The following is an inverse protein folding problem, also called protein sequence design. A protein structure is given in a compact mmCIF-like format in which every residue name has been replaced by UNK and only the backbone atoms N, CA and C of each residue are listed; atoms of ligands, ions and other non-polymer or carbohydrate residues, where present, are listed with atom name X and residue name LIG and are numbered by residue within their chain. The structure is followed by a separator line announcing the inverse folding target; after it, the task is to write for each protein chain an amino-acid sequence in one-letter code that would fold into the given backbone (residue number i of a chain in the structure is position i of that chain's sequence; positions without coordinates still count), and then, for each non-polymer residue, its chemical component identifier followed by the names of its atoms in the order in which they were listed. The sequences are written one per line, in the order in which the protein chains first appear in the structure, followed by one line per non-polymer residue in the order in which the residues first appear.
data_IF_877579852044
#
_entry.id   IF_877579852044
#
_cell.length_a   1.000
_cell.length_b   1.000
_cell.length_c   1.000
_cell.angle_alpha   90.00
_cell.angle_beta   90.00
_cell.angle_gamma   90.00
#
_symmetry.space_group_name_H-M   'P 1'
#
loop_
_entity.id
_entity.type
_entity.pdbx_description
1 polymer ?
#
# COMPACT_ATOMS: atom_id res chain seq x y z
N UNK A 1 -5.70 -10.10 -13.20
CA UNK A 1 -4.65 -9.78 -13.92
C UNK A 1 -3.13 -8.79 -13.19
N UNK A 2 -2.56 -8.94 -12.43
CA UNK A 2 -1.80 -8.00 -11.52
C UNK A 2 -1.08 -7.07 -12.82
N UNK A 3 -1.03 -6.11 -13.08
CA UNK A 3 -0.31 -5.31 -13.73
C UNK A 3 0.83 -4.86 -12.76
N UNK A 4 1.93 -5.21 -12.55
CA UNK A 4 3.21 -5.05 -11.82
C UNK A 4 3.37 -3.68 -12.20
N UNK A 5 3.36 -2.84 -11.27
CA UNK A 5 4.28 -1.19 -12.06
C UNK A 5 5.22 -1.47 -12.89
N UNK A 6 5.32 -0.95 -14.15
CA UNK A 6 6.75 -1.08 -15.21
C UNK A 6 7.54 0.08 -14.27
N UNK A 7 8.35 -1.30 -13.47
CA UNK A 7 9.49 -0.29 -13.46
C UNK A 7 10.79 -1.06 -14.46
N UNK A 8 11.25 0.26 -14.91
CA UNK A 8 12.41 0.56 -16.14
C UNK A 8 13.77 -0.67 -15.23
N UNK A 9 13.64 -1.91 -15.23
CA UNK A 9 14.43 -2.96 -14.61
C UNK A 9 15.70 -3.16 -14.73
N UNK A 10 16.13 -2.50 -16.03
CA UNK A 10 17.40 -2.11 -16.33
C UNK A 10 18.52 -1.14 -15.94
N UNK A 11 17.70 -0.07 -15.48
CA UNK A 11 17.83 1.37 -14.71
C UNK A 11 18.42 0.63 -12.83
N UNK A 12 19.52 1.48 -12.47
CA UNK A 12 19.65 1.31 -10.91
C UNK A 12 18.86 1.98 -10.61
N UNK A 13 18.46 2.49 -9.16
CA UNK A 13 17.15 2.90 -7.84
C UNK A 13 17.83 4.06 -8.44
N UNK A 14 18.62 5.01 -8.22
CA UNK A 14 19.20 6.16 -8.29
C UNK A 14 18.93 6.75 -9.69
N UNK A 15 18.60 6.46 -10.52
CA UNK A 15 19.09 6.71 -12.10
C UNK A 15 17.55 6.54 -12.48
N UNK A 16 16.55 5.90 -12.14
CA UNK A 16 15.00 5.47 -11.98
C UNK A 16 14.88 6.41 -11.32
N UNK A 17 14.78 7.17 -10.14
CA UNK A 17 14.09 7.99 -9.28
C UNK A 17 14.73 9.65 -10.05
N UNK A 18 15.76 9.37 -10.53
CA UNK A 18 16.57 10.67 -10.91
C UNK A 18 15.42 10.70 -12.55
N UNK A 19 15.41 10.30 -13.33
CA UNK A 19 14.19 10.20 -14.37
C UNK A 19 12.91 10.32 -13.68
N UNK A 20 12.46 10.00 -12.78
CA UNK A 20 10.98 10.32 -12.44
C UNK A 20 11.54 12.02 -12.06
N UNK A 21 11.83 12.13 -10.98
CA UNK A 21 12.20 13.73 -11.05
C UNK A 21 12.16 14.62 -12.11
N UNK A 22 13.66 14.19 -13.31
CA UNK A 22 12.76 14.73 -14.72
C UNK A 22 11.71 15.29 -15.18
N UNK A 23 11.54 13.92 -15.63
CA UNK A 23 9.71 13.85 -15.86
C UNK A 23 8.84 14.60 -14.86
N UNK A 24 8.94 15.17 -13.74
CA UNK A 24 8.46 15.55 -12.73
C UNK A 24 8.48 17.32 -13.01
N UNK A 25 9.68 17.33 -13.55
CA UNK A 25 10.64 19.21 -14.05
C UNK A 25 10.72 19.29 -12.32
N UNK A 26 11.04 18.32 -11.56
CA UNK A 26 11.90 18.89 -9.92
C UNK A 26 13.27 19.54 -10.39
N UNK A 27 13.79 20.80 -9.44
CA UNK A 27 15.30 21.21 -9.56
C UNK A 27 15.78 20.66 -9.02
N UNK A 28 16.74 20.53 -9.86
CA UNK A 28 17.62 19.07 -9.88
C UNK A 28 18.30 18.71 -8.59
N UNK A 29 19.15 19.94 -7.62
CA UNK A 29 19.24 20.03 -6.63
C UNK A 29 18.48 19.50 -5.42
N UNK A 30 17.81 19.74 -5.62
CA UNK A 30 16.37 19.71 -4.20
C UNK A 30 15.98 18.26 -4.28
N UNK A 31 15.80 17.54 -5.83
CA UNK A 31 15.71 16.34 -6.09
C UNK A 31 16.36 15.55 -5.86
N UNK A 32 17.79 15.60 -5.76
CA UNK A 32 18.91 14.71 -5.59
C UNK A 32 18.98 14.51 -3.94
N UNK A 33 18.71 15.59 -3.23
CA UNK A 33 18.79 15.68 -1.87
C UNK A 33 17.95 14.99 -1.26
N UNK A 34 16.27 15.19 -1.85
CA UNK A 34 15.59 14.55 -1.26
C UNK A 34 15.69 12.99 -1.29
N UNK A 35 16.11 12.68 -3.03
CA UNK A 35 16.55 10.95 -3.40
C UNK A 35 17.41 10.68 -2.43
N UNK A 36 18.45 11.19 -2.08
CA UNK A 36 19.59 10.35 -1.34
C UNK A 36 18.94 9.99 -0.21
N UNK A 37 18.19 11.13 0.80
CA UNK A 37 17.17 11.48 2.04
C UNK A 37 16.29 10.24 1.99
N UNK A 38 15.62 9.98 1.40
CA UNK A 38 14.70 8.88 1.00
C UNK A 38 15.06 7.25 1.12
N UNK A 39 16.46 7.20 0.20
CA UNK A 39 16.86 6.12 -0.18
C UNK A 39 17.92 5.84 1.41
N UNK A 40 18.14 6.52 2.38
CA UNK A 40 18.84 6.39 4.08
C UNK A 40 17.41 5.82 4.13
N UNK A 41 16.37 6.60 4.54
CA UNK A 41 15.30 6.30 5.35
C UNK A 41 14.87 5.10 4.71
N UNK A 42 14.45 4.37 3.59
CA UNK A 42 14.10 2.90 3.03
C UNK A 42 14.88 2.18 3.44
N UNK A 43 16.50 2.42 4.09
CA UNK A 43 17.32 1.34 3.77
C UNK A 43 17.58 0.63 2.23
N UNK A 44 17.99 1.54 1.26
CA UNK A 44 18.00 1.36 -0.06
C UNK A 44 19.39 2.38 -0.39
N UNK A 45 20.22 2.97 0.46
CA UNK A 45 21.32 3.89 -0.02
C UNK A 45 22.17 2.97 -0.35
N UNK A 46 22.50 1.81 -0.05
CA UNK A 46 23.60 0.61 -0.25
C UNK A 46 23.69 0.24 -2.02
N UNK A 47 22.24 0.12 -2.15
CA UNK A 47 21.97 -0.36 -2.88
C UNK A 47 21.09 0.53 -4.33
N UNK A 48 21.65 1.72 -4.20
CA UNK A 48 20.95 2.63 -5.00
C UNK A 48 21.60 2.73 -6.19
N UNK A 49 22.84 2.06 -6.80
CA UNK A 49 23.35 1.67 -7.75
C UNK A 49 23.44 0.63 -8.56
N UNK A 50 22.88 -0.79 -7.78
CA UNK A 50 22.60 -2.22 -8.26
C UNK A 50 21.11 -1.97 -8.92
N UNK A 51 21.65 -2.10 -10.37
CA UNK A 51 19.76 -2.53 -11.29
C UNK A 51 18.74 -2.66 -10.48
N UNK A 52 18.01 -2.68 -10.81
CA UNK A 52 16.40 -2.91 -9.70
C UNK A 52 15.93 -4.51 -10.68
N UNK A 53 16.65 -5.05 -11.47
CA UNK A 53 16.42 -6.54 -11.81
C UNK A 53 17.09 -7.43 -10.77
N UNK A 54 17.81 -6.68 -10.26
CA UNK A 54 18.25 -7.45 -8.94
C UNK A 54 17.62 -7.26 -7.36
N UNK A 55 16.69 -6.36 -7.47
CA UNK A 55 15.95 -5.99 -6.42
C UNK A 55 14.90 -6.45 -5.93
N UNK A 56 14.86 -7.07 -4.16
CA UNK A 56 13.74 -8.01 -3.99
C UNK A 56 12.45 -7.03 -3.91
N UNK A 57 10.96 -7.51 -4.39
CA UNK A 57 9.92 -7.41 -4.06
C UNK A 57 9.55 -6.30 -3.58
N UNK A 58 10.62 -6.40 -2.01
CA UNK A 58 10.05 -5.00 -0.67
C UNK A 58 10.75 -3.73 -1.29
N UNK A 59 12.50 -4.21 -2.23
CA UNK A 59 13.09 -3.34 -2.51
C UNK A 59 12.25 -2.15 -3.85
N UNK A 60 11.65 -2.91 -4.98
CA UNK A 60 11.04 -2.41 -6.06
C UNK A 60 9.96 -1.61 -5.13
N UNK A 61 8.95 -2.37 -4.44
CA UNK A 61 8.01 -1.62 -3.40
C UNK A 61 8.48 -0.10 -2.38
N UNK A 62 9.57 -0.03 -2.39
CA UNK A 62 10.41 1.20 -1.86
C UNK A 62 10.47 2.04 -2.96
N UNK A 63 11.28 1.78 -3.85
CA UNK A 63 11.45 2.34 -4.85
C UNK A 63 10.16 3.61 -5.53
N UNK A 64 9.07 2.44 -5.76
CA UNK A 64 8.02 2.95 -6.17
C UNK A 64 7.16 3.57 -4.86
N UNK A 65 7.56 3.82 -4.12
CA UNK A 65 6.59 5.05 -2.64
C UNK A 65 7.80 5.63 -2.91
N UNK A 66 9.03 6.05 -2.69
CA UNK A 66 9.96 7.36 -3.25
C UNK A 66 9.32 8.02 -4.27
N UNK A 67 9.39 6.99 -5.48
CA UNK A 67 9.04 8.15 -6.69
C UNK A 67 7.59 8.73 -6.19
N UNK A 68 6.62 7.78 -6.22
CA UNK A 68 5.18 8.57 -5.89
C UNK A 68 5.33 9.82 -4.92
N UNK A 69 6.15 10.10 -3.77
CA UNK A 69 6.48 10.92 -2.69
C UNK A 69 7.48 12.05 -2.67
N UNK A 70 8.18 11.86 -3.74
CA UNK A 70 9.48 12.88 -4.07
C UNK A 70 9.00 13.75 -4.50
N UNK A 71 7.56 14.33 -5.10
CA UNK A 71 7.12 15.22 -5.78
C UNK A 71 6.27 16.26 -4.89
N UNK A 72 6.17 15.86 -3.85
CA UNK A 72 5.12 16.24 -2.44
C UNK A 72 4.10 16.30 -3.05
N UNK A 73 3.20 15.36 -3.43
CA UNK A 73 1.67 15.64 -4.08
C UNK A 73 0.75 16.08 -2.74
N UNK A 74 -0.40 16.77 -3.34
CA UNK A 74 -1.24 16.53 -2.63
C UNK A 74 -2.02 15.62 -2.12
N UNK A 75 -2.92 14.64 -3.38
CA UNK A 75 -3.30 13.63 -3.50
C UNK A 75 -2.30 11.99 -3.54
N UNK A 76 -2.39 11.03 -2.75
CA UNK A 76 -1.26 10.27 -2.84
C UNK A 76 -2.57 8.79 -3.01
N UNK A 77 -2.07 8.28 -4.64
CA UNK A 77 -2.90 7.11 -4.81
C UNK A 77 -2.15 5.63 -4.50
N UNK A 78 -2.13 4.79 -3.55
CA UNK A 78 -1.38 3.90 -3.83
C UNK A 78 -1.78 2.37 -3.96
N UNK A 79 -1.33 0.98 -4.70
CA UNK A 79 -1.95 0.34 -5.05
C UNK A 79 -1.54 -1.10 -3.90
N UNK A 80 -1.83 -1.51 -2.49
CA UNK A 80 -1.36 -2.85 -2.02
C UNK A 80 -0.03 -2.16 -1.53
N UNK A 81 0.09 -1.27 -0.77
CA UNK A 81 1.50 -0.75 -0.56
C UNK A 81 1.95 -1.39 0.22
N UNK A 82 1.49 -2.13 1.27
CA UNK A 82 2.15 -3.19 2.13
C UNK A 82 2.55 -4.56 1.48
N UNK A 83 2.29 -4.59 0.08
CA UNK A 83 2.55 -5.87 -0.16
C UNK A 83 3.90 -5.92 -0.54
N UNK A 84 4.59 -7.00 0.32
CA UNK A 84 5.82 -7.89 -0.24
C UNK A 84 7.11 -7.14 1.26
N UNK A 85 6.38 -6.03 1.63
CA UNK A 85 7.06 -5.35 2.79
C UNK A 85 7.15 -6.23 4.04
N UNK A 86 8.91 -6.22 4.34
CA UNK A 86 9.16 -6.72 6.09
C UNK A 86 8.03 -5.74 7.02
N UNK A 87 7.68 -6.76 8.29
CA UNK A 87 7.36 -5.87 9.40
C UNK A 87 7.49 -5.01 9.50
N UNK A 88 9.34 -4.11 9.68
CA UNK A 88 9.86 -3.17 10.19
C UNK A 88 9.06 -2.02 9.24
N UNK A 89 9.49 -2.28 7.45
CA UNK A 89 8.99 -1.16 6.55
C UNK A 89 7.61 -1.39 6.42
N UNK A 90 6.90 -1.87 6.68
CA UNK A 90 5.25 -1.75 7.16
C UNK A 90 4.60 -0.96 8.27
N UNK A 91 5.60 -1.29 9.28
CA UNK A 91 5.14 -0.34 10.39
C UNK A 91 5.92 1.16 9.84
N UNK A 92 7.02 1.56 9.37
CA UNK A 92 7.49 2.70 9.00
C UNK A 92 6.49 3.19 7.71
N UNK A 93 5.94 2.32 6.91
CA UNK A 93 4.83 2.78 6.15
C UNK A 93 3.53 3.40 6.40
N UNK A 94 2.86 2.86 7.79
CA UNK A 94 2.16 3.27 8.58
C UNK A 94 2.23 4.28 9.53
N UNK A 95 3.38 4.35 9.52
CA UNK A 95 3.36 6.16 10.40
C UNK A 95 3.49 6.66 9.27
N UNK A 96 3.97 6.32 8.42
CA UNK A 96 4.11 8.04 7.27
C UNK A 96 2.71 7.78 6.69
N UNK A 97 2.21 7.36 6.17
CA UNK A 97 0.78 7.54 5.82
C UNK A 97 -0.34 8.32 6.85
N UNK A 98 -0.32 7.94 8.30
CA UNK A 98 -0.74 8.60 9.13
C UNK A 98 0.01 10.32 9.37
N UNK A 99 1.58 10.61 9.47
CA UNK A 99 2.02 11.88 9.38
C UNK A 99 1.23 12.47 7.69
N UNK A 100 1.60 11.89 7.00
CA UNK A 100 1.24 12.52 5.63
C UNK A 100 -0.31 13.07 5.81
N UNK A 101 -1.24 12.46 6.31
CA UNK A 101 -2.76 12.64 6.51
C UNK A 101 -2.66 13.87 7.60
N UNK A 102 -2.00 14.14 8.40
CA UNK A 102 -1.55 14.99 9.42
C UNK A 102 -1.20 16.50 8.95
N UNK A 103 -0.34 16.37 8.28
CA UNK A 103 -0.03 17.50 7.49
C UNK A 103 -0.97 17.93 6.06
N UNK A 104 -2.26 17.07 5.97
CA UNK A 104 -3.05 18.13 5.20
C UNK A 104 -3.36 17.26 3.94
N UNK A 105 -2.20 15.94 3.70
CA UNK A 105 -2.40 14.93 2.66
C UNK A 105 -3.67 14.19 2.43
N UNK A 106 -3.83 13.54 1.28
CA UNK A 106 -5.12 12.82 0.78
C UNK A 106 -4.38 11.85 0.54
N UNK A 107 -4.38 10.24 1.09
CA UNK A 107 -4.21 9.42 1.29
C UNK A 107 -4.91 8.14 0.59
N UNK A 108 -5.04 7.60 -0.12
CA UNK A 108 -6.20 6.73 -0.88
C UNK A 108 -5.17 5.50 -1.46
N UNK A 109 -5.51 4.11 -0.42
CA UNK A 109 -4.81 2.90 -0.81
C UNK A 109 -5.78 1.62 -0.63
N UNK A 110 -5.40 0.46 -1.92
CA UNK A 110 -6.07 -0.23 -1.86
C UNK A 110 -5.53 -1.48 -0.43
N UNK A 111 -5.81 -1.74 -0.17
CA UNK A 111 -5.41 -3.15 0.75
C UNK A 111 -6.82 -4.79 0.83
N UNK A 112 -6.19 -5.49 1.22
CA UNK A 112 -6.83 -6.55 1.48
C UNK A 112 -6.67 -7.24 2.95
N UNK A 113 -5.71 -6.34 3.77
CA UNK A 113 -5.43 -6.21 4.97
C UNK A 113 -5.90 -5.57 5.88
N UNK A 114 -7.62 -5.96 6.34
CA UNK A 114 -8.53 -4.92 7.02
C UNK A 114 -8.00 -4.64 8.61
N UNK A 115 -7.08 -5.49 8.69
CA UNK A 115 -6.78 -4.89 10.63
C UNK A 115 -5.64 -3.72 10.13
N UNK A 116 -4.94 -3.34 9.00
CA UNK A 116 -4.08 -2.64 8.65
C UNK A 116 -5.07 -1.21 8.42
N UNK A 117 -5.94 -1.59 7.31
CA UNK A 117 -6.84 -0.20 7.24
C UNK A 117 -8.05 0.37 8.45
N UNK A 118 -8.38 -1.03 9.01
CA UNK A 118 -8.97 -0.49 10.37
C UNK A 118 -7.82 0.33 11.48
N UNK A 119 -6.74 -0.22 11.56
CA UNK A 119 -5.82 0.68 12.40
C UNK A 119 -5.31 2.08 12.17
N UNK A 120 -5.62 2.33 10.04
CA UNK A 120 -4.73 3.74 10.09
C UNK A 120 -5.70 4.73 9.27
N UNK A 121 -6.64 4.08 8.82
CA UNK A 121 -7.71 4.76 7.89
C UNK A 121 -8.95 5.75 8.70
N UNK A 122 -9.13 7.02 8.35
CA UNK A 122 -10.20 7.01 8.92
C UNK A 122 -11.60 6.92 8.26
N UNK A 123 -11.98 6.66 6.90
CA UNK A 123 -12.63 6.34 5.60
C UNK A 123 -12.23 5.18 4.89
N UNK A 124 -13.26 4.25 4.90
CA UNK A 124 -13.61 2.93 4.25
C UNK A 124 -14.08 2.67 2.85
N UNK A 125 -14.19 2.42 1.50
CA UNK A 125 -15.15 2.24 0.46
C UNK A 125 -14.56 0.77 0.54
N UNK A 126 -15.96 0.00 0.31
CA UNK A 126 -15.35 -1.66 -0.09
C UNK A 126 -16.57 -1.83 -1.18
N UNK A 127 -15.70 -2.29 -1.94
CA UNK A 127 -16.39 -2.86 -3.40
C UNK A 127 -15.78 -4.28 -3.19
N UNK A 128 -17.03 -4.87 -3.81
CA UNK A 128 -17.96 -5.99 -4.16
C UNK A 128 -18.31 -6.49 -5.52
N UNK A 129 -17.78 -7.28 -6.11
CA UNK A 129 -18.22 -7.58 -7.67
C UNK A 129 -18.59 -6.15 -8.67
N UNK A 130 -17.43 -5.36 -8.24
CA UNK A 130 -17.83 -3.82 -9.18
C UNK A 130 -18.37 -2.99 -8.74
N UNK A 131 -19.20 -3.70 -7.57
CA UNK A 131 -20.22 -2.61 -6.61
C UNK A 131 -19.52 -2.12 -5.46
N UNK A 132 -19.85 -0.52 -5.56
CA UNK A 132 -19.88 0.07 -4.01
C UNK A 132 -20.96 -0.53 -3.19
N UNK A 133 -20.08 -1.27 -2.22
CA UNK A 133 -21.15 -1.67 -0.82
C UNK A 133 -21.50 -1.09 0.10
N UNK A 134 -19.88 -0.21 0.71
CA UNK A 134 -20.03 0.84 1.51
C UNK A 134 -19.61 1.75 1.52
N UNK A 135 -19.74 2.68 1.99
CA UNK A 135 -18.45 4.17 1.87
C UNK A 135 -19.18 5.06 2.81
N UNK A 136 -18.45 4.76 4.14
CA UNK A 136 -18.42 5.54 5.56
C UNK A 136 -17.10 5.79 6.24
N UNK A 137 -16.66 6.48 7.43
CA UNK A 137 -16.30 5.85 8.11
C UNK A 137 -16.34 4.63 9.00
N UNK A 138 -15.14 4.65 9.50
CA UNK A 138 -14.98 3.28 10.29
C UNK A 138 -15.99 3.08 11.69
N UNK A 139 -15.75 4.36 12.16
CA UNK A 139 -16.58 4.21 13.44
C UNK A 139 -18.41 4.05 13.15
N UNK A 140 -18.81 4.75 12.17
CA UNK A 140 -20.11 4.65 11.60
C UNK A 140 -20.57 3.61 10.94
N UNK A 141 -19.82 2.83 10.33
CA UNK A 141 -20.03 1.63 10.04
C UNK A 141 -20.09 0.37 11.18
N UNK A 142 -19.27 0.55 12.08
CA UNK A 142 -19.26 -0.44 13.23
C UNK A 142 -20.56 0.09 14.13
N UNK A 143 -21.52 1.54 14.12
CA UNK A 143 -21.96 1.98 14.75
C UNK A 143 -23.32 1.48 14.35
N UNK A 144 -23.53 1.25 12.92
CA UNK A 144 -24.53 1.32 12.11
C UNK A 144 -24.93 -0.28 12.24
N UNK A 145 -24.10 -1.36 11.74
CA UNK A 145 -24.21 -2.65 11.87
C UNK A 145 -23.80 -3.55 13.27
N UNK A 146 -23.86 -2.33 14.05
CA UNK A 146 -23.45 -3.15 15.19
C UNK A 146 -22.14 -3.89 15.76
N UNK A 147 -21.20 -3.79 14.58
CA UNK A 147 -20.17 -5.03 14.47
C UNK A 147 -18.99 -4.32 14.92
N UNK A 148 -18.11 -5.25 15.69
CA UNK A 148 -17.17 -4.94 16.32
C UNK A 148 -15.84 -4.45 15.63
N UNK A 149 -15.53 -5.39 14.22
CA UNK A 149 -14.60 -4.72 13.50
C UNK A 149 -14.96 -5.18 12.10
N UNK A 150 -14.04 -4.23 11.39
CA UNK A 150 -13.87 -4.12 9.56
C UNK A 150 -14.13 -4.99 9.16
N UNK A 151 -13.06 -6.09 9.70
CA UNK A 151 -13.33 -7.66 9.00
C UNK A 151 -14.94 -8.18 8.73
N UNK A 152 -15.54 -8.32 10.44
CA UNK A 152 -17.34 -8.74 10.00
C UNK A 152 -18.19 -8.22 9.15
N UNK A 153 -17.63 -7.04 9.12
CA UNK A 153 -18.31 -5.84 7.90
C UNK A 153 -18.20 -6.16 7.16
N UNK A 154 -17.06 -6.60 6.63
CA UNK A 154 -16.79 -7.06 5.13
C UNK A 154 -17.32 -8.74 4.64
N UNK A 155 -17.49 -9.23 5.91
CA UNK A 155 -17.83 -10.65 6.06
C UNK A 155 -19.60 -10.28 5.76
N UNK A 156 -19.74 -9.62 6.45
CA UNK A 156 -21.96 -9.30 6.27
C UNK A 156 -22.06 -8.74 4.70
N UNK A 157 -21.12 -7.58 4.50
CA UNK A 157 -21.30 -7.29 2.89
C UNK A 157 -21.00 -7.98 1.71
N UNK A 158 -19.88 -8.29 1.77
CA UNK A 158 -19.28 -8.72 0.34
C UNK A 158 -19.26 -10.59 0.34
N UNK A 159 -19.18 -10.94 1.84
CA UNK A 159 -19.43 -12.72 1.60
C UNK A 159 -20.11 -13.48 1.55
N UNK A 160 -20.94 -13.90 0.37
CA UNK A 160 -21.81 -14.53 0.62
C UNK A 160 -21.92 -16.02 0.65
N UNK A 161 -20.56 -16.44 1.07
CA UNK A 161 -20.30 -17.53 1.46
C UNK A 161 -20.18 -18.42 2.40
N UNK A 162 -20.34 -19.42 3.16
CA UNK A 162 -20.45 -19.94 4.49
C UNK A 162 -18.81 -20.32 4.84
N UNK A 163 -17.71 -19.58 4.83
CA UNK A 163 -16.49 -19.85 4.88
C UNK A 163 -16.06 -20.92 5.58
N UNK A 164 -16.96 -21.00 7.33
CA UNK A 164 -16.75 -21.61 7.84
C UNK A 164 -17.24 -23.64 7.29
N UNK A 165 -18.10 -23.21 6.44
CA UNK A 165 -18.55 -24.62 6.18
C UNK A 165 -18.32 -25.18 5.41
N UNK A 166 -17.62 -24.57 3.96
CA UNK A 166 -16.40 -24.60 3.02
C UNK A 166 -15.04 -25.63 4.40
N UNK A 167 -14.31 -24.83 4.88
CA UNK A 167 -13.64 -25.34 5.73
C UNK A 167 -13.59 -26.52 6.14
N UNK A 168 -15.18 -27.19 6.82
CA UNK A 168 -15.21 -28.08 7.12
C UNK A 168 -15.06 -29.35 6.06
N UNK A 169 -15.99 -28.88 5.38
CA UNK A 169 -15.93 -30.00 3.74
C UNK A 169 -14.59 -30.42 3.67
N UNK A 170 -13.84 -29.44 3.34
CA UNK A 170 -12.33 -29.52 2.65
C UNK A 170 -11.65 -30.40 3.88
N UNK A 171 -12.12 -30.19 5.16
CA UNK A 171 -11.38 -31.14 6.38
C UNK A 171 -11.86 -32.56 5.96
N UNK A 172 -13.06 -32.55 5.60
CA UNK A 172 -14.03 -33.83 5.62
C UNK A 172 -13.22 -34.93 4.48
N UNK A 173 -13.18 -33.78 3.34
CA UNK A 173 -12.23 -34.70 2.13
C UNK A 173 -10.94 -35.02 2.05
N UNK A 174 -10.20 -34.81 2.95
CA UNK A 174 -8.92 -34.73 3.65
C UNK A 174 -8.85 -36.11 4.69
N UNK A 175 -9.81 -36.40 5.15
CA UNK A 175 -10.05 -37.71 6.35
C UNK A 175 -10.94 -38.47 5.89
N UNK A 176 -11.24 -38.59 4.62
CA UNK A 176 -11.40 -39.62 3.76
C UNK A 176 -10.60 -40.24 2.68
#
# INVERSE_FOLDING_TARGET
MRVEPYLYTHLSGAEYLTMVAQLRNLPERQSMERIDGMLRLFSLHDDRHASISGYSKGMRQKILLIAALMHNPHLILLDEPFSGLDVASSLVLRSLIQELAARGKVVLFSSHELDTVERICSRVVILHHGKLVADDSIERLRSLMELPTLEKIFLQLAVEQDTESMAREIADLIHA
#
